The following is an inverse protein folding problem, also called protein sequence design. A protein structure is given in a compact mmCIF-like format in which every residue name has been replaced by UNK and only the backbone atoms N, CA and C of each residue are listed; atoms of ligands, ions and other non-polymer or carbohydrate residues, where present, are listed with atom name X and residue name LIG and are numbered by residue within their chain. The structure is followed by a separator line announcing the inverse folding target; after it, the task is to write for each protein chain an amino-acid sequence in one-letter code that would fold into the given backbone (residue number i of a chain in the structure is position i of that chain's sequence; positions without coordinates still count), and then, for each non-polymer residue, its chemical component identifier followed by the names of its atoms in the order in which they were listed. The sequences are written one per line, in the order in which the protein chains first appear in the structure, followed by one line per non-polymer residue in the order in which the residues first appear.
data_IF_514451429245
#
_entry.id   IF_514451429245
#
_cell.length_a   1.000
_cell.length_b   1.000
_cell.length_c   1.000
_cell.angle_alpha   90.00
_cell.angle_beta   90.00
_cell.angle_gamma   90.00
#
_symmetry.space_group_name_H-M   'P 1'
#
loop_
_entity.id
_entity.type
_entity.pdbx_description
1 polymer ?
#
# COMPACT_ATOMS: atom_id res chain seq x y z
N UNK A 1 27.33 15.36 -23.08
CA UNK A 1 26.03 14.74 -23.48
C UNK A 1 26.05 12.90 -23.25
N UNK A 2 27.23 12.83 -24.34
CA UNK A 2 27.32 11.09 -23.38
C UNK A 2 26.93 10.65 -22.16
N UNK A 3 27.89 11.02 -20.87
CA UNK A 3 28.03 10.89 -20.09
C UNK A 3 27.16 11.31 -19.57
N UNK A 4 25.96 12.21 -19.59
CA UNK A 4 24.45 12.01 -18.40
C UNK A 4 24.43 11.34 -19.29
N UNK A 5 23.52 10.68 -20.41
CA UNK A 5 23.12 9.62 -20.98
C UNK A 5 23.22 8.24 -20.53
N UNK A 6 24.85 7.90 -20.08
CA UNK A 6 25.14 6.96 -19.71
C UNK A 6 24.49 6.70 -18.26
N UNK A 7 24.91 8.10 -17.29
CA UNK A 7 24.43 8.05 -16.09
C UNK A 7 22.64 7.58 -15.95
N UNK A 8 22.27 8.24 -16.82
CA UNK A 8 20.45 8.19 -16.67
C UNK A 8 20.37 6.44 -16.97
N UNK A 9 20.93 5.74 -17.92
CA UNK A 9 20.75 4.25 -18.34
C UNK A 9 21.11 3.83 -16.76
N UNK A 10 22.48 4.41 -16.53
CA UNK A 10 22.87 3.32 -15.09
C UNK A 10 22.01 3.95 -13.91
N UNK A 11 21.33 5.14 -13.60
CA UNK A 11 20.33 5.19 -12.36
C UNK A 11 19.02 4.59 -13.23
N UNK A 12 18.65 4.44 -14.28
CA UNK A 12 17.41 2.87 -14.50
C UNK A 12 17.68 1.74 -14.16
N UNK A 13 19.00 0.90 -14.36
CA UNK A 13 19.42 -0.36 -13.83
C UNK A 13 19.40 -0.36 -12.56
N UNK A 14 19.68 0.87 -11.80
CA UNK A 14 19.66 0.59 -10.38
C UNK A 14 17.95 0.85 -9.74
N UNK A 15 17.24 1.50 -10.29
CA UNK A 15 15.66 1.34 -10.24
C UNK A 15 15.31 -0.11 -10.46
N UNK A 16 15.44 -0.67 -11.68
CA UNK A 16 15.27 -1.94 -12.03
C UNK A 16 15.58 -2.85 -11.17
N UNK A 17 16.33 -2.82 -10.83
CA UNK A 17 17.18 -3.97 -9.51
C UNK A 17 16.44 -3.75 -8.63
N UNK A 18 16.51 -2.68 -7.89
CA UNK A 18 15.42 -2.39 -6.36
C UNK A 18 14.37 -2.82 -6.59
N UNK A 19 13.42 -2.29 -7.70
CA UNK A 19 11.93 -3.06 -8.11
C UNK A 19 12.11 -4.76 -8.03
N UNK A 20 12.84 -5.19 -8.53
CA UNK A 20 12.90 -6.77 -8.78
C UNK A 20 13.23 -7.33 -7.21
N UNK A 21 14.29 -6.86 -7.03
CA UNK A 21 14.81 -7.00 -5.55
C UNK A 21 13.79 -6.92 -3.98
N UNK A 22 13.07 -5.73 -4.37
CA UNK A 22 11.88 -5.47 -3.57
C UNK A 22 10.78 -6.73 -3.91
N UNK A 23 10.28 -7.02 -5.12
CA UNK A 23 9.24 -7.94 -5.66
C UNK A 23 9.43 -9.39 -4.69
N UNK A 24 10.71 -9.72 -5.13
CA UNK A 24 11.24 -11.29 -4.51
C UNK A 24 11.37 -11.17 -3.26
N UNK A 25 11.49 -10.03 -2.31
CA UNK A 25 11.54 -10.42 -1.00
C UNK A 25 10.26 -10.21 -0.13
N UNK A 26 9.51 -9.69 -1.15
CA UNK A 26 7.68 -9.84 -0.49
C UNK A 26 7.38 -11.39 -1.36
N UNK A 27 7.74 -11.86 -2.02
CA UNK A 27 7.50 -13.49 -2.79
C UNK A 27 8.42 -14.47 -2.04
N UNK A 28 9.12 -14.27 -0.70
CA UNK A 28 9.36 -14.78 0.05
C UNK A 28 11.15 -15.49 -0.76
N UNK A 29 10.70 -15.32 -2.00
CA UNK A 29 12.39 -15.84 -3.01
C UNK A 29 13.72 -15.13 -2.38
N UNK A 30 13.76 -14.17 -1.57
CA UNK A 30 14.87 -13.60 -1.26
C UNK A 30 15.15 -13.37 0.17
N UNK A 31 16.09 -14.44 1.34
CA UNK A 31 16.10 -14.41 2.90
C UNK A 31 17.21 -13.88 3.10
N UNK A 32 17.45 -12.80 2.43
CA UNK A 32 18.57 -11.79 2.92
C UNK A 32 17.89 -10.63 4.11
N UNK A 33 18.13 -10.66 5.54
CA UNK A 33 17.76 -9.68 6.17
C UNK A 33 17.84 -8.38 5.78
N UNK A 34 18.86 -8.09 5.10
CA UNK A 34 19.06 -6.39 4.61
C UNK A 34 18.41 -6.05 3.62
N UNK A 35 18.07 -6.51 2.52
CA UNK A 35 17.27 -6.22 1.71
C UNK A 35 15.60 -6.78 2.05
N UNK A 36 15.67 -7.53 2.97
CA UNK A 36 14.19 -7.63 3.74
C UNK A 36 13.68 -6.57 4.23
N UNK A 37 14.83 -6.02 5.36
CA UNK A 37 15.13 -4.86 5.85
C UNK A 37 14.26 -3.52 5.15
N UNK A 38 15.18 -3.39 4.07
CA UNK A 38 14.81 -2.04 3.35
C UNK A 38 13.20 -2.18 2.42
N UNK A 39 13.02 -3.60 1.90
CA UNK A 39 11.86 -3.88 1.59
C UNK A 39 10.99 -3.39 2.63
N UNK A 40 10.60 -3.84 3.38
CA UNK A 40 9.80 -3.43 4.91
C UNK A 40 9.56 -1.92 4.76
N UNK A 41 10.83 -1.26 4.66
CA UNK A 41 11.22 0.42 5.32
C UNK A 41 10.05 0.75 4.00
N UNK A 42 10.60 0.09 2.48
CA UNK A 42 10.07 1.12 1.01
C UNK A 42 8.62 0.78 1.55
N UNK A 43 7.72 -0.20 2.15
CA UNK A 43 6.25 -0.99 2.70
C UNK A 43 6.22 0.46 3.16
N UNK A 44 6.58 0.36 4.35
CA UNK A 44 6.39 2.12 5.31
C UNK A 44 6.04 3.35 4.96
N UNK A 45 6.92 3.94 3.55
CA UNK A 45 7.24 4.71 2.74
C UNK A 45 6.09 5.20 2.28
N UNK A 46 5.59 3.85 1.48
CA UNK A 46 4.21 3.70 0.49
C UNK A 46 2.96 4.42 1.07
N UNK A 47 3.27 3.64 2.44
CA UNK A 47 2.10 3.65 2.97
C UNK A 47 1.76 5.31 3.66
N UNK A 48 3.02 6.04 3.75
CA UNK A 48 2.77 7.07 4.59
C UNK A 48 2.35 8.19 2.77
N UNK A 49 2.99 7.97 1.55
CA UNK A 49 2.76 8.38 0.49
C UNK A 49 1.30 8.17 0.55
N UNK A 50 0.28 7.19 0.33
CA UNK A 50 -0.66 6.81 0.30
C UNK A 50 -1.58 7.49 1.11
N UNK A 51 -1.45 7.64 2.40
CA UNK A 51 -2.09 9.28 3.72
C UNK A 51 -1.58 10.42 3.18
N UNK A 52 -0.84 10.95 2.77
CA UNK A 52 -0.36 12.22 2.18
C UNK A 52 -1.16 12.45 1.05
N UNK A 53 -1.11 11.49 0.03
CA UNK A 53 -2.02 11.60 -1.31
C UNK A 53 -3.41 11.47 -1.25
N UNK A 54 -3.71 11.07 -0.22
CA UNK A 54 -5.95 10.97 -0.28
C UNK A 54 -6.03 10.01 -0.40
N UNK A 55 -5.37 9.01 -1.13
CA UNK A 55 -5.60 7.44 -1.32
C UNK A 55 -5.53 6.12 0.06
N UNK A 56 -5.22 6.78 1.50
CA UNK A 56 -5.42 6.50 2.27
C UNK A 56 -6.89 5.82 2.93
N UNK A 57 -7.19 4.30 2.95
CA UNK A 57 -8.12 3.81 3.43
C UNK A 57 -8.05 3.30 4.59
N UNK A 58 -8.32 3.75 5.93
CA UNK A 58 -8.02 3.92 7.71
C UNK A 58 -8.38 2.50 7.72
N UNK A 59 -7.96 1.45 8.57
CA UNK A 59 -8.51 0.47 9.27
C UNK A 59 -9.76 0.82 10.21
N UNK A 60 -10.39 -0.45 10.45
CA UNK A 60 -11.67 -0.36 11.31
C UNK A 60 -11.41 0.27 12.82
N UNK A 61 -10.21 -0.14 13.48
CA UNK A 61 -8.97 0.22 14.52
C UNK A 61 -9.26 1.56 14.43
N UNK A 62 -8.59 2.47 13.59
CA UNK A 62 -8.33 3.83 13.48
C UNK A 62 -10.34 4.65 13.49
N UNK A 63 -10.88 3.98 13.28
CA UNK A 63 -12.52 4.37 13.82
C UNK A 63 -12.42 5.80 12.82
N UNK A 64 -12.15 5.88 11.20
CA UNK A 64 -12.10 7.01 11.00
C UNK A 64 -12.75 6.70 9.68
N UNK A 65 -13.37 7.56 8.80
CA UNK A 65 -14.58 7.64 7.83
C UNK A 65 -13.61 7.13 6.61
N UNK A 66 -13.51 6.18 6.01
CA UNK A 66 -13.31 5.55 4.47
C UNK A 66 -13.62 6.97 3.93
N UNK A 67 -14.40 7.72 3.21
CA UNK A 67 -14.16 8.53 2.42
C UNK A 67 -14.12 10.12 2.99
N UNK A 68 -14.36 10.57 3.68
CA UNK A 68 -14.45 11.43 4.58
C UNK A 68 -12.89 11.82 5.45
N UNK A 69 -12.53 11.09 6.07
CA UNK A 69 -11.45 11.05 7.24
C UNK A 69 -12.32 11.45 8.49
N UNK A 70 -13.29 11.87 9.02
CA UNK A 70 -14.05 11.76 10.12
C UNK A 70 -13.52 10.92 10.96
N UNK A 71 -13.21 11.09 12.16
CA UNK A 71 -13.57 10.16 13.37
C UNK A 71 -14.92 9.71 13.59
N UNK A 72 -15.85 8.58 13.82
CA UNK A 72 -16.61 7.94 14.49
C UNK A 72 -16.53 6.89 15.72
N UNK A 73 -17.89 6.62 16.29
CA UNK A 73 -17.51 5.40 17.23
C UNK A 73 -17.61 4.25 17.20
N UNK A 74 -17.18 3.40 18.10
CA UNK A 74 -17.13 2.12 17.83
C UNK A 74 -18.42 1.57 17.74
N UNK A 75 -18.65 0.64 16.29
CA UNK A 75 -19.95 0.05 16.13
C UNK A 75 -20.30 1.21 15.37
N UNK A 76 -20.44 2.42 15.26
CA UNK A 76 -21.20 3.07 14.16
C UNK A 76 -21.06 2.28 12.49
N UNK A 77 -22.49 2.67 12.34
CA UNK A 77 -22.76 1.90 11.05
C UNK A 77 -22.85 2.85 9.62
N UNK A 78 -23.00 4.08 9.70
CA UNK A 78 -22.37 5.24 8.90
C UNK A 78 -22.13 6.31 9.23
N UNK A 79 -21.49 7.05 8.42
CA UNK A 79 -20.40 8.24 9.00
C UNK A 79 -21.69 9.40 9.77
N UNK A 80 -21.02 9.79 10.37
CA UNK A 80 -22.28 11.06 10.88
C UNK A 80 -22.11 12.20 10.00
N UNK A 81 -20.88 12.57 9.05
CA UNK A 81 -20.22 14.03 8.68
C UNK A 81 -20.62 13.54 6.85
N UNK A 82 -20.25 12.54 6.33
CA UNK A 82 -20.77 12.19 5.03
C UNK A 82 -21.56 11.33 4.50
N UNK A 83 -22.33 10.71 5.73
CA UNK A 83 -22.99 9.70 5.17
C UNK A 83 -22.72 8.03 4.50
N UNK A 84 -21.23 7.77 4.40
CA UNK A 84 -20.89 6.47 4.08
C UNK A 84 -21.21 5.77 4.87
N UNK A 85 -21.77 4.44 4.74
CA UNK A 85 -21.88 3.13 5.06
C UNK A 85 -20.77 2.20 5.29
N UNK A 86 -19.62 2.48 7.17
CA UNK A 86 -18.68 2.29 7.71
C UNK A 86 -18.48 0.73 7.41
N UNK A 87 -19.99 0.30 7.85
CA UNK A 87 -20.16 -1.12 7.75
C UNK A 87 -19.90 -2.16 6.66
N UNK A 88 -20.71 -1.73 5.62
CA UNK A 88 -20.71 -2.45 4.54
C UNK A 88 -19.54 -2.18 3.95
N UNK A 89 -18.85 -0.81 3.85
CA UNK A 89 -17.55 -0.69 2.98
C UNK A 89 -16.20 -1.57 3.52
N UNK A 90 -16.39 -1.89 4.87
CA UNK A 90 -14.89 -2.81 5.27
C UNK A 90 -15.59 -4.39 5.29
N UNK A 91 -16.91 -5.09 4.91
CA UNK A 91 -17.43 -5.96 4.89
C UNK A 91 -17.33 -6.13 3.63
N UNK A 92 -17.51 -5.45 2.67
CA UNK A 92 -17.73 -5.67 0.82
C UNK A 92 -16.96 -5.18 0.04
N UNK A 93 -16.25 -3.78 0.48
CA UNK A 93 -15.54 -3.31 -0.71
C UNK A 93 -13.96 -3.48 -0.13
N UNK A 94 -13.16 -4.04 1.10
CA UNK A 94 -11.72 -4.03 0.94
C UNK A 94 -11.78 -5.43 1.62
N UNK A 95 -10.34 -5.89 1.71
CA UNK A 95 -9.76 -6.81 1.90
C UNK A 95 -8.45 -6.49 2.92
N UNK A 96 -7.58 -7.20 3.32
CA UNK A 96 -6.53 -7.06 3.64
C UNK A 96 -5.17 -7.70 2.34
N UNK A 97 -4.27 -7.00 2.33
CA UNK A 97 -3.39 -7.57 1.32
C UNK A 97 -2.61 -8.59 2.15
N UNK A 98 -2.21 -10.20 1.48
CA UNK A 98 -1.80 -11.29 1.94
C UNK A 98 -0.16 -10.94 1.91
N UNK A 99 0.43 -10.04 1.47
CA UNK A 99 2.22 -9.94 1.63
C UNK A 99 1.93 -8.74 2.84
N UNK A 100 1.26 -7.43 2.43
CA UNK A 100 2.19 -6.15 3.78
C UNK A 100 1.01 -5.95 4.68
N UNK A 101 -0.20 -6.52 4.49
CA UNK A 101 -1.57 -6.78 5.12
C UNK A 101 -1.66 -5.24 5.20
N UNK A 102 -1.92 -4.73 4.32
CA UNK A 102 -2.47 -3.40 4.12
C UNK A 102 -3.93 -3.43 3.87
N UNK A 103 -4.66 -2.79 4.19
CA UNK A 103 -5.79 -2.41 3.44
C UNK A 103 -5.83 -2.08 2.17
N UNK A 104 -6.63 -2.64 1.10
CA UNK A 104 -6.67 -2.32 -0.44
C UNK A 104 -8.61 -2.83 -0.79
N UNK A 105 -8.77 -2.22 -1.73
CA UNK A 105 -9.85 -2.35 -2.36
C UNK A 105 -9.87 -3.73 -3.41
N UNK A 106 -10.79 -4.58 -2.96
CA UNK A 106 -11.35 -6.32 -3.45
C UNK A 106 -11.30 -6.20 -5.16
N UNK A 107 -11.72 -4.89 -5.50
CA UNK A 107 -11.74 -4.48 -7.15
C UNK A 107 -9.99 -4.45 -7.80
N UNK A 108 -8.94 -3.97 -6.69
CA UNK A 108 -7.89 -3.73 -7.10
C UNK A 108 -7.07 -5.10 -7.68
N UNK A 109 -6.03 -4.81 -8.57
CA UNK A 109 -4.92 -6.11 -9.46
C UNK A 109 -4.08 -5.88 -8.50
N UNK A 110 -3.37 -4.47 -7.78
CA UNK A 110 -2.29 -4.94 -6.95
C UNK A 110 -2.55 -3.89 -5.70
N UNK A 111 -1.21 -4.39 -4.62
CA UNK A 111 -1.60 -3.82 -3.56
C UNK A 111 -1.37 -1.85 -4.00
N UNK A 112 -1.35 -0.96 -3.30
CA UNK A 112 -1.04 0.58 -3.22
C UNK A 112 0.12 0.61 -2.03
N UNK A 113 0.56 -0.55 -1.33
CA UNK A 113 1.92 -0.23 -0.55
C UNK A 113 3.39 -1.26 -0.92
N UNK A 114 2.80 -2.42 -1.00
CA UNK A 114 3.90 -2.95 -1.64
C UNK A 114 3.71 -3.63 -2.66
N UNK A 115 3.29 -3.32 -3.93
CA UNK A 115 2.84 -3.78 -5.68
C UNK A 115 2.80 -5.29 -5.09
N UNK A 116 2.35 -5.85 -4.66
CA UNK A 116 1.78 -7.06 -4.57
C UNK A 116 0.54 -7.10 -5.08
N UNK A 117 0.81 -8.32 -6.19
CA UNK A 117 -0.60 -8.84 -6.73
C UNK A 117 -1.97 -9.68 -5.85
N UNK A 118 -3.02 -8.92 -6.30
CA UNK A 118 -4.05 -9.65 -5.16
C UNK A 118 -4.70 -10.33 -5.98
N UNK A 119 -5.79 -10.53 -7.28
CA UNK A 119 -5.64 -11.31 -7.67
C UNK A 119 -4.62 -12.43 -8.21
N UNK A 120 -4.61 -12.95 -7.29
CA UNK A 120 -4.08 -14.97 -7.52
C UNK A 120 -5.17 -15.64 -7.49
#
# INVERSE_FOLDING_TARGET
MEDKKLREELTTKFIELGQLAHQLARNNSIQDQQVIKISDEICLIDKRIHEASGKYVPSKEEMRCPSCMTSYEDGAVFCGNCGQNIKEFYESTIENCKTCNSIVKKDSNYCGVCGSRLNI
#
